data_IF_272116599605
#
_entry.id   IF_272116599605
#
_cell.length_a   1.000
_cell.length_b   1.000
_cell.length_c   1.000
_cell.angle_alpha   90.00
_cell.angle_beta   90.00
_cell.angle_gamma   90.00
#
_symmetry.space_group_name_H-M   'P 1'
#
loop_
_entity.id
_entity.type
_entity.pdbx_description
1 polymer ?
#
# COMPACT_ATOMS: atom_id res chain seq x y z
N UNK A 1 -9.51 26.56 -7.34
CA UNK A 1 -8.97 25.47 -7.79
C UNK A 1 -8.97 24.27 -6.87
N UNK A 2 -9.46 23.01 -7.30
CA UNK A 2 -9.47 21.88 -6.43
C UNK A 2 -7.68 21.56 -6.05
N UNK A 3 -7.53 21.38 -5.07
CA UNK A 3 -6.12 21.14 -4.40
C UNK A 3 -6.11 19.78 -3.86
N UNK A 4 -5.12 18.60 -5.13
CA UNK A 4 -4.67 17.81 -4.38
C UNK A 4 -3.28 17.73 -3.85
N UNK A 5 -3.06 16.18 -2.76
CA UNK A 5 -1.92 16.00 -2.37
C UNK A 5 -2.15 14.10 -3.42
N UNK A 6 -0.73 14.14 -3.94
CA UNK A 6 -0.19 12.81 -3.90
C UNK A 6 0.74 12.30 -3.02
N UNK A 7 0.48 11.47 -2.52
CA UNK A 7 0.94 10.83 -1.38
C UNK A 7 2.00 9.30 -1.95
N UNK A 8 3.13 9.35 -2.30
CA UNK A 8 3.64 8.53 -2.91
C UNK A 8 4.03 7.40 -2.06
N UNK A 9 4.37 6.14 -1.94
CA UNK A 9 4.96 4.99 -1.03
C UNK A 9 5.48 4.13 -1.38
N UNK A 10 6.02 3.47 -1.11
CA UNK A 10 7.09 1.94 -1.71
C UNK A 10 8.28 2.37 -2.06
N UNK A 11 8.53 1.06 -2.62
CA UNK A 11 9.75 1.04 -3.94
C UNK A 11 9.10 1.15 -5.26
N UNK A 12 9.98 1.56 -5.86
CA UNK A 12 9.80 1.70 -7.57
C UNK A 12 9.71 0.16 -8.06
N UNK A 13 9.11 0.30 -8.84
CA UNK A 13 8.23 -1.16 -9.69
C UNK A 13 9.44 -2.08 -9.95
N UNK A 14 9.75 -3.15 -9.11
CA UNK A 14 10.65 -4.15 -9.76
C UNK A 14 10.06 -5.19 -11.24
N UNK A 15 10.86 -5.56 -11.82
CA UNK A 15 10.57 -6.20 -13.23
C UNK A 15 9.69 -7.80 -12.68
N UNK A 16 10.14 -8.10 -11.93
CA UNK A 16 9.82 -9.29 -10.93
C UNK A 16 8.29 -9.12 -10.05
N UNK A 17 7.14 -9.72 -10.40
CA UNK A 17 6.02 -9.62 -9.47
C UNK A 17 6.55 -10.66 -8.00
N UNK A 18 5.74 -9.89 -7.21
CA UNK A 18 5.66 -10.19 -5.52
C UNK A 18 5.52 -11.65 -5.33
N UNK A 19 4.65 -12.25 -5.79
CA UNK A 19 4.34 -14.00 -5.86
C UNK A 19 5.37 -14.77 -6.12
N UNK A 20 6.08 -14.20 -7.66
CA UNK A 20 7.35 -15.22 -7.65
C UNK A 20 8.39 -14.61 -7.03
N UNK A 21 8.50 -13.49 -7.11
CA UNK A 21 9.48 -13.40 -5.67
C UNK A 21 9.71 -14.09 -3.98
N UNK A 22 8.21 -14.47 -3.46
CA UNK A 22 7.91 -15.61 -2.49
C UNK A 22 8.86 -16.60 -2.87
N UNK A 23 8.16 -17.27 -4.40
CA UNK A 23 8.44 -18.43 -4.37
C UNK A 23 10.33 -19.05 -4.46
N UNK A 24 10.86 -17.77 -4.73
CA UNK A 24 12.26 -17.69 -4.87
C UNK A 24 13.32 -17.73 -3.62
N UNK A 25 11.96 -16.89 -2.97
CA UNK A 25 12.96 -16.86 -0.62
C UNK A 25 12.46 -17.89 -0.05
N UNK A 26 11.34 -18.14 -0.37
CA UNK A 26 10.74 -19.23 0.77
C UNK A 26 11.93 -20.32 1.69
N UNK A 27 13.05 -20.39 1.32
CA UNK A 27 13.73 -21.16 1.92
C UNK A 27 15.33 -20.24 2.17
N UNK A 28 15.03 -18.54 1.89
CA UNK A 28 16.07 -18.18 2.43
C UNK A 28 15.65 -16.74 2.99
N UNK A 29 14.17 -16.63 3.57
CA UNK A 29 13.27 -16.03 4.69
C UNK A 29 13.41 -14.57 4.20
N UNK A 30 13.06 -13.47 5.35
CA UNK A 30 13.08 -12.16 5.19
C UNK A 30 13.94 -11.30 4.68
N UNK A 31 15.20 -11.84 5.28
CA UNK A 31 16.71 -11.25 4.51
C UNK A 31 17.05 -11.49 3.27
N UNK A 32 16.11 -12.21 2.43
CA UNK A 32 16.71 -12.23 0.98
C UNK A 32 15.24 -11.52 0.41
N UNK A 33 14.43 -11.24 0.99
CA UNK A 33 13.70 -10.36 0.44
C UNK A 33 14.25 -8.65 0.35
N UNK A 34 14.34 -8.34 1.63
CA UNK A 34 15.72 -6.48 2.13
C UNK A 34 16.35 -7.05 0.69
N UNK A 35 17.06 -8.19 0.62
CA UNK A 35 18.44 -8.16 -0.48
C UNK A 35 18.12 -7.73 -1.94
N UNK A 36 16.78 -8.43 -2.08
CA UNK A 36 15.98 -8.41 -3.53
C UNK A 36 15.47 -6.76 -3.77
N UNK A 37 15.16 -6.45 -2.43
CA UNK A 37 14.71 -4.87 -2.35
C UNK A 37 15.70 -3.44 -2.61
N UNK A 38 16.97 -4.30 -2.78
CA UNK A 38 18.41 -3.40 -2.97
C UNK A 38 19.08 -3.89 -4.05
N UNK A 39 19.01 -4.68 -4.63
CA UNK A 39 19.12 -5.32 -6.24
C UNK A 39 18.39 -4.25 -6.97
N UNK A 40 19.55 -3.54 -7.91
CA UNK A 40 19.21 -2.49 -8.38
C UNK A 40 18.46 -2.39 -9.84
N UNK A 41 17.14 -3.59 -9.64
CA UNK A 41 16.45 -3.83 -10.94
C UNK A 41 14.70 -3.19 -11.35
N UNK A 42 14.97 -1.55 -10.83
CA UNK A 42 13.74 -1.01 -10.52
C UNK A 42 13.41 -0.58 -12.17
N UNK A 43 11.85 -0.63 -12.12
CA UNK A 43 10.98 0.28 -13.50
C UNK A 43 11.80 1.61 -13.38
N UNK A 44 11.77 2.40 -14.82
CA UNK A 44 12.20 3.94 -14.58
C UNK A 44 10.35 4.73 -13.86
N UNK A 45 10.94 5.44 -13.23
CA UNK A 45 10.09 6.47 -12.24
C UNK A 45 9.22 6.95 -12.99
N UNK A 46 9.82 7.37 -14.55
CA UNK A 46 9.12 8.31 -15.49
C UNK A 46 7.45 7.67 -15.90
N UNK A 47 7.50 6.54 -15.90
CA UNK A 47 6.27 6.02 -16.15
C UNK A 47 5.04 6.00 -15.51
N UNK A 48 5.16 6.06 -14.05
CA UNK A 48 4.58 6.42 -13.30
C UNK A 48 4.29 7.89 -12.98
N UNK A 49 4.86 8.80 -13.30
CA UNK A 49 5.45 10.49 -13.55
C UNK A 49 3.87 10.69 -14.29
N UNK A 50 4.04 10.49 -15.87
CA UNK A 50 3.91 10.51 -16.78
C UNK A 50 2.45 10.30 -16.50
N UNK A 51 1.77 9.17 -15.97
CA UNK A 51 0.57 8.81 -16.00
C UNK A 51 -0.19 10.23 -14.62
N UNK A 52 0.41 9.96 -13.48
CA UNK A 52 0.12 10.67 -12.51
C UNK A 52 0.00 12.52 -13.25
N UNK A 53 0.88 12.52 -14.01
CA UNK A 53 1.44 14.25 -14.66
C UNK A 53 -0.46 14.45 -15.60
N UNK A 54 -0.61 13.06 -16.16
CA UNK A 54 -1.71 13.17 -17.35
C UNK A 54 -2.99 13.42 -16.68
N UNK A 55 -3.08 12.53 -15.48
CA UNK A 55 -4.46 12.32 -14.89
C UNK A 55 -5.06 13.28 -13.82
N UNK A 56 -3.71 14.18 -13.34
CA UNK A 56 -3.86 14.83 -11.89
C UNK A 56 -2.99 16.12 -12.50
N UNK A 57 -1.67 16.03 -12.58
CA UNK A 57 -0.46 17.42 -11.86
C UNK A 57 -0.99 18.72 -12.76
N UNK A 58 -1.44 17.79 -14.54
CA UNK A 58 -1.24 19.32 -14.71
C UNK A 58 -2.78 20.12 -15.00
N UNK A 59 -3.72 19.07 -14.39
CA UNK A 59 -5.00 19.71 -14.55
C UNK A 59 -5.42 20.45 -12.96
N UNK A 60 -4.72 19.93 -11.78
CA UNK A 60 -4.94 20.34 -10.68
C UNK A 60 -4.13 21.13 -9.40
N UNK A 61 -4.47 21.92 -9.08
CA UNK A 61 -3.24 22.45 -7.80
C UNK A 61 -3.31 21.35 -7.15
N UNK A 62 -1.49 20.68 -7.39
CA UNK A 62 -1.50 19.41 -6.84
C UNK A 62 0.35 19.64 -6.35
N UNK A 63 0.76 19.33 -5.25
CA UNK A 63 1.47 18.75 -4.28
C UNK A 63 1.66 17.20 -4.11
N UNK A 64 2.91 17.01 -4.31
CA UNK A 64 3.33 16.00 -4.22
C UNK A 64 4.26 15.54 -2.68
N UNK A 65 4.10 14.33 -1.79
CA UNK A 65 4.71 13.86 -0.79
C UNK A 65 5.03 12.58 -1.01
N UNK A 66 6.53 12.33 -0.84
CA UNK A 66 6.87 10.53 -0.75
C UNK A 66 7.80 9.82 0.32
N UNK A 67 7.75 9.03 0.32
CA UNK A 67 8.63 8.16 0.84
C UNK A 67 8.63 7.07 -0.19
N UNK A 68 10.22 6.96 -0.17
CA UNK A 68 10.62 6.11 -1.23
C UNK A 68 12.02 4.80 -0.41
N UNK A 69 11.66 3.80 -0.46
CA UNK A 69 12.83 2.51 0.04
C UNK A 69 14.59 2.26 -1.28
N UNK A 70 14.60 4.11 -1.28
CA UNK A 70 15.66 3.59 -2.37
C UNK A 70 16.68 4.76 -1.94
N UNK A 71 17.86 4.35 -1.72
CA UNK A 71 19.10 5.32 -1.29
C UNK A 71 20.04 5.61 -2.26
N UNK A 72 19.59 5.26 -3.81
CA UNK A 72 20.59 5.39 -4.84
C UNK A 72 20.32 6.63 -5.34
N UNK A 73 21.49 7.31 -5.37
CA UNK A 73 21.09 9.13 -5.65
C UNK A 73 20.98 9.46 -6.99
N UNK A 74 21.01 8.68 -7.81
CA UNK A 74 20.82 8.54 -8.86
C UNK A 74 18.84 8.32 -8.92
N UNK A 75 18.69 7.38 -8.27
CA UNK A 75 16.71 7.52 -8.48
C UNK A 75 16.34 8.33 -7.65
N UNK A 76 16.96 8.88 -6.62
CA UNK A 76 16.84 10.05 -5.76
C UNK A 76 16.62 11.49 -6.29
N UNK A 77 17.55 11.66 -7.31
CA UNK A 77 17.82 12.39 -8.25
C UNK A 77 16.75 12.57 -9.13
N UNK A 78 16.48 11.66 -9.90
CA UNK A 78 15.27 11.23 -11.14
C UNK A 78 14.09 11.87 -10.25
N UNK A 79 13.62 11.30 -9.30
CA UNK A 79 12.39 11.52 -8.88
C UNK A 79 12.26 13.08 -7.90
N UNK A 80 13.30 13.49 -7.47
CA UNK A 80 12.97 14.66 -7.16
C UNK A 80 13.04 15.85 -8.13
N UNK A 81 13.59 16.01 -9.42
CA UNK A 81 13.52 16.11 -10.51
C UNK A 81 12.13 15.66 -11.35
N UNK A 82 11.51 14.81 -11.14
CA UNK A 82 10.28 14.28 -12.02
C UNK A 82 9.10 14.98 -10.95
N UNK A 83 9.21 14.58 -9.84
CA UNK A 83 8.08 14.99 -8.79
C UNK A 83 7.81 16.32 -8.44
N UNK A 84 8.98 16.73 -8.05
CA UNK A 84 9.18 18.48 -7.05
C UNK A 84 8.40 18.21 -5.72
N UNK A 85 8.33 17.13 -5.25
CA UNK A 85 7.73 17.06 -3.46
C UNK A 85 7.97 18.41 -2.70
N UNK A 86 6.72 18.37 -2.08
CA UNK A 86 6.77 19.44 -1.22
C UNK A 86 7.70 18.80 0.45
N UNK A 87 7.59 17.26 0.66
CA UNK A 87 8.57 16.73 1.36
C UNK A 87 8.96 15.95 1.07
N UNK A 88 9.96 15.19 1.66
CA UNK A 88 10.16 13.50 0.93
C UNK A 88 10.94 12.77 1.71
N UNK A 89 10.81 11.31 2.09
CA UNK A 89 11.96 10.83 2.62
C UNK A 89 12.31 9.78 1.76
N UNK A 90 13.88 9.31 1.47
CA UNK A 90 14.69 8.36 1.30
C UNK A 90 15.48 7.36 1.93
N UNK A 91 15.28 6.33 2.05
CA UNK A 91 15.86 5.76 3.42
C UNK A 91 16.07 3.98 3.09
N UNK A 92 17.26 3.14 3.37
CA UNK A 92 17.14 1.91 3.01
C UNK A 92 16.12 1.13 3.31
N UNK A 93 15.54 -0.05 3.41
CA UNK A 93 14.76 -0.94 3.67
C UNK A 93 14.98 -1.44 4.62
N UNK A 94 13.90 -1.00 5.64
CA UNK A 94 14.29 -1.54 7.41
C UNK A 94 13.56 -3.24 7.25
N UNK A 95 14.07 -3.73 8.40
CA UNK A 95 13.31 -4.80 9.03
C UNK A 95 12.14 -4.22 10.10
N UNK A 96 10.90 -5.04 10.06
CA UNK A 96 10.47 -5.24 11.21
C UNK A 96 9.69 -6.29 11.99
N UNK A 97 9.75 -6.12 13.50
CA UNK A 97 9.15 -6.83 14.00
C UNK A 97 7.75 -7.16 14.00
N UNK A 98 7.34 -8.67 14.13
CA UNK A 98 6.30 -9.00 13.24
C UNK A 98 6.77 -10.70 13.97
N UNK A 99 5.02 -11.22 14.40
CA UNK A 99 5.44 -12.56 14.73
C UNK A 99 3.88 -13.05 13.95
N UNK A 100 3.78 -14.22 13.63
CA UNK A 100 2.29 -14.63 13.12
C UNK A 100 1.43 -14.74 14.71
N UNK A 101 1.60 -14.63 15.55
CA UNK A 101 1.01 -14.63 16.62
C UNK A 101 0.59 -13.20 17.17
N UNK A 102 1.36 -12.35 16.65
CA UNK A 102 0.50 -10.95 16.44
C UNK A 102 -0.44 -10.96 15.61
N UNK A 103 -0.93 -11.45 14.63
CA UNK A 103 -1.87 -11.47 13.95
C UNK A 103 -2.95 -12.58 13.75
N UNK A 104 -2.81 -13.05 16.03
CA UNK A 104 -4.09 -14.07 16.12
C UNK A 104 -3.94 -15.43 14.88
N UNK A 105 -2.38 -15.70 14.16
CA UNK A 105 -2.16 -16.94 13.44
C UNK A 105 -1.23 -17.74 13.85
N UNK A 106 -2.21 -19.24 13.94
CA UNK A 106 -1.44 -20.30 14.36
C UNK A 106 -0.82 -20.84 13.27
N UNK A 107 0.31 -21.50 13.65
CA UNK A 107 1.23 -22.54 12.86
C UNK A 107 0.93 -23.85 13.27
N UNK A 108 0.60 -24.21 14.21
CA UNK A 108 0.08 -25.57 14.41
C UNK A 108 -1.21 -25.94 14.64
N UNK A 109 -2.12 -24.96 14.43
CA UNK A 109 -4.10 -25.43 14.59
C UNK A 109 -4.19 -25.45 13.09
N UNK A 110 -4.35 -26.10 12.35
CA UNK A 110 -4.69 -26.57 10.89
C UNK A 110 -6.35 -25.75 10.80
N UNK A 111 -6.72 -25.50 11.64
CA UNK A 111 -8.35 -25.33 11.11
C UNK A 111 -8.43 -23.87 11.60
N UNK A 112 -8.24 -22.93 10.39
CA UNK A 112 -8.29 -21.69 10.39
C UNK A 112 -9.80 -20.87 11.13
N UNK A 113 -11.05 -22.07 11.45
CA UNK A 113 -12.09 -21.20 11.26
C UNK A 113 -12.07 -21.22 13.47
N UNK A 114 -10.79 -21.96 14.21
CA UNK A 114 -10.78 -21.81 15.48
C UNK A 114 -9.77 -20.52 15.89
N UNK A 115 -9.26 -20.07 14.71
CA UNK A 115 -8.51 -18.97 14.69
C UNK A 115 -9.56 -17.36 15.39
N UNK A 116 -8.61 -16.93 16.74
CA UNK A 116 -9.18 -15.78 16.57
C UNK A 116 -8.95 -14.60 16.43
N UNK A 117 -9.71 -14.70 14.92
CA UNK A 117 -9.81 -13.51 14.11
C UNK A 117 -10.95 -13.04 13.42
N UNK A 118 -10.70 -12.36 12.65
CA UNK A 118 -12.57 -11.75 11.84
C UNK A 118 -12.63 -12.86 11.08
N UNK A 119 -14.00 -13.12 10.81
CA UNK A 119 -14.63 -13.52 9.46
C UNK A 119 -14.00 -13.80 8.11
N UNK A 120 -13.82 -12.22 8.05
CA UNK A 120 -13.49 -11.84 6.79
C UNK A 120 -11.45 -12.13 6.13
N UNK A 121 -11.32 -12.50 7.81
CA UNK A 121 -9.26 -12.40 7.43
C UNK A 121 -9.76 -14.15 7.60
N UNK A 122 -10.68 -15.15 7.91
CA UNK A 122 -10.56 -16.76 8.03
C UNK A 122 -10.90 -16.96 6.31
N UNK A 123 -11.98 -16.05 5.55
CA UNK A 123 -11.66 -16.11 4.34
C UNK A 123 -11.03 -16.13 3.50
N UNK A 124 -10.35 -14.85 3.63
CA UNK A 124 -9.03 -15.00 3.23
C UNK A 124 -7.72 -15.18 3.26
N UNK A 125 -7.71 -16.29 4.83
CA UNK A 125 -6.67 -17.26 4.56
C UNK A 125 -6.77 -18.49 4.08
N UNK A 126 -8.32 -18.91 4.08
CA UNK A 126 -8.77 -20.38 3.58
C UNK A 126 -8.84 -20.15 1.96
N UNK A 127 -9.05 -19.04 1.78
CA UNK A 127 -8.11 -19.18 -0.07
C UNK A 127 -6.45 -19.14 -0.38
N UNK A 128 -5.84 -18.38 0.34
CA UNK A 128 -4.96 -18.46 -0.12
C UNK A 128 -4.39 -20.36 0.38
N UNK A 129 -4.53 -20.87 1.31
CA UNK A 129 -4.37 -22.58 2.00
C UNK A 129 -4.89 -23.28 0.57
N UNK A 130 -6.34 -22.83 0.25
CA UNK A 130 -6.82 -24.05 -1.05
C UNK A 130 -6.28 -23.66 -2.14
N UNK A 131 -5.22 -22.68 -2.60
CA UNK A 131 -4.46 -22.41 -3.90
C UNK A 131 -3.59 -22.96 -3.46
N UNK A 132 -2.60 -22.86 -2.64
CA UNK A 132 -1.45 -23.23 -2.06
C UNK A 132 -1.06 -25.14 -1.92
N UNK A 133 -1.66 -25.46 -1.49
CA UNK A 133 -1.99 -26.80 -0.90
C UNK A 133 -0.94 -27.69 0.15
N UNK A 134 -0.41 -26.86 0.59
CA UNK A 134 0.87 -27.08 1.39
C UNK A 134 0.76 -25.96 3.03
N UNK A 135 0.57 -26.89 3.83
CA UNK A 135 0.64 -25.67 5.44
C UNK A 135 1.85 -25.23 5.50
N UNK A 136 3.25 -25.95 5.54
CA UNK A 136 4.18 -25.20 6.27
C UNK A 136 4.73 -24.28 5.08
N UNK A 137 4.38 -24.59 4.05
CA UNK A 137 4.74 -23.24 3.07
C UNK A 137 3.96 -22.52 3.10
N UNK A 138 2.59 -22.39 3.31
CA UNK A 138 1.99 -21.28 3.58
C UNK A 138 2.36 -20.72 4.70
N UNK A 139 2.56 -21.30 5.59
CA UNK A 139 3.16 -19.95 7.08
C UNK A 139 4.33 -19.52 6.80
N UNK A 140 5.29 -20.38 6.03
CA UNK A 140 6.61 -19.49 5.65
C UNK A 140 5.60 -18.24 4.36
N UNK A 141 4.83 -18.31 3.68
CA UNK A 141 4.45 -17.12 2.91
C UNK A 141 4.15 -16.28 3.73
N UNK A 142 3.27 -16.56 4.71
CA UNK A 142 2.54 -15.93 5.29
C UNK A 142 3.92 -15.01 6.37
N UNK A 143 5.15 -15.26 6.96
CA UNK A 143 6.15 -14.56 7.18
C UNK A 143 6.67 -13.10 6.34
N UNK A 144 7.08 -13.89 5.31
CA UNK A 144 7.11 -12.72 4.09
C UNK A 144 6.05 -11.56 3.87
N UNK A 145 4.85 -12.59 3.63
CA UNK A 145 3.25 -11.53 3.82
C UNK A 145 3.47 -10.50 5.05
N UNK A 146 3.96 -11.07 6.40
CA UNK A 146 3.93 -9.87 7.15
C UNK A 146 5.04 -8.96 7.64
N UNK A 147 6.45 -9.25 6.49
CA UNK A 147 7.31 -8.41 6.42
C UNK A 147 6.56 -7.17 5.04
N UNK A 148 6.04 -7.75 3.96
CA UNK A 148 6.00 -6.55 2.95
C UNK A 148 4.51 -5.92 3.18
N UNK A 149 3.30 -6.56 4.13
CA UNK A 149 2.79 -5.54 4.77
C UNK A 149 3.12 -3.98 5.72
N UNK A 150 3.92 -4.74 6.58
CA UNK A 150 4.84 -3.82 7.33
C UNK A 150 5.37 -2.93 6.82
N UNK A 151 6.11 -3.61 5.67
CA UNK A 151 7.09 -2.54 4.81
C UNK A 151 6.15 -1.59 4.13
N UNK A 152 5.30 -1.81 3.31
CA UNK A 152 4.27 -1.07 2.63
C UNK A 152 3.18 0.02 3.58
N UNK A 153 2.78 -0.63 4.93
CA UNK A 153 2.02 0.53 5.25
C UNK A 153 2.51 1.41 5.95
N UNK A 154 4.22 0.78 6.53
CA UNK A 154 5.38 1.92 7.08
C UNK A 154 5.39 3.33 6.11
N UNK A 155 5.76 2.78 4.89
CA UNK A 155 5.93 3.65 3.74
C UNK A 155 4.98 4.46 3.77
N UNK A 156 3.56 3.98 3.48
CA UNK A 156 2.22 4.59 3.57
C UNK A 156 1.72 5.51 4.84
N UNK A 157 2.06 5.51 5.86
CA UNK A 157 2.46 6.09 7.13
C UNK A 157 3.09 7.20 6.37
N UNK A 158 4.31 7.11 6.78
CA UNK A 158 5.45 8.28 6.22
C UNK A 158 5.19 9.03 5.46
N UNK A 159 4.56 8.48 4.06
CA UNK A 159 3.75 9.71 3.06
C UNK A 159 3.01 10.93 3.43
N UNK A 160 2.01 9.72 4.43
CA UNK A 160 0.42 10.81 5.09
C UNK A 160 1.42 11.32 6.29
N UNK A 161 2.11 11.70 7.14
CA UNK A 161 2.65 12.22 7.96
C UNK A 161 3.54 13.29 7.18
N UNK A 162 4.23 13.13 6.06
CA UNK A 162 4.83 14.40 5.85
C UNK A 162 3.79 15.35 4.60
N UNK A 163 2.30 14.20 4.08
CA UNK A 163 1.26 15.58 3.82
C UNK A 163 0.60 15.88 5.24
N UNK A 164 0.45 15.39 6.32
CA UNK A 164 -0.15 16.09 7.26
C UNK A 164 0.98 17.29 8.37
N UNK A 165 2.07 16.85 7.56
CA UNK A 165 3.15 18.00 8.85
C UNK A 165 3.11 19.40 7.95
N UNK A 166 3.03 18.97 6.35
CA UNK A 166 2.82 20.25 5.79
C UNK A 166 1.69 21.37 5.73
N UNK A 167 -0.15 20.16 5.75
CA UNK A 167 -0.98 21.00 6.01
C UNK A 167 -1.13 22.00 7.17
N UNK A 168 -0.29 21.27 8.20
CA UNK A 168 -0.70 21.77 9.94
C UNK A 168 0.79 23.21 9.65
N UNK A 169 1.34 22.92 9.42
CA UNK A 169 2.73 24.34 8.82
C UNK A 169 1.93 25.37 8.26
N UNK A 170 1.43 25.35 6.90
CA UNK A 170 0.62 25.63 6.09
C UNK A 170 -0.76 26.41 6.49
N UNK A 171 -1.36 25.96 7.34
CA UNK A 171 -3.07 25.84 7.75
C UNK A 171 -3.49 26.14 6.59
N UNK A 172 -3.35 24.73 6.16
CA UNK A 172 -4.39 24.17 4.36
C UNK A 172 -5.03 22.89 5.13
N UNK A 173 -5.94 22.67 4.32
CA UNK A 173 -6.27 21.38 4.09
C UNK A 173 -6.83 21.22 2.73
N UNK A 174 -6.08 20.02 2.08
CA UNK A 174 -6.25 19.19 0.86
C UNK A 174 -7.70 18.80 0.32
N UNK A 175 -8.26 18.92 -0.70
CA UNK A 175 -9.71 18.15 -0.70
C UNK A 175 -9.75 17.32 -0.98
N UNK A 176 -8.29 16.37 -1.69
CA UNK A 176 -8.35 14.80 -2.49
C UNK A 176 -6.57 14.52 -1.85
N UNK A 177 -6.82 13.21 -1.02
CA UNK A 177 -5.46 13.24 -1.57
C UNK A 177 -5.45 11.64 -2.45
N UNK A 178 -4.64 11.23 -3.07
CA UNK A 178 -4.48 10.29 -4.11
C UNK A 178 -2.86 9.33 -3.08
N UNK A 179 -3.26 8.58 -2.51
CA UNK A 179 -2.47 7.69 -2.15
C UNK A 179 -1.85 6.52 -2.86
N UNK A 180 -1.04 6.43 -3.55
CA UNK A 180 -0.61 5.49 -4.66
C UNK A 180 0.90 4.96 -4.60
N UNK A 181 1.24 4.11 -5.35
CA UNK A 181 2.64 3.24 -5.71
C UNK A 181 3.25 4.20 -6.56
N UNK A 182 4.23 4.19 -6.71
CA UNK A 182 5.20 4.43 -8.25
C UNK A 182 4.60 3.67 -9.33
N UNK A 183 4.33 2.23 -9.29
CA UNK A 183 4.00 1.43 -10.19
C UNK A 183 2.23 1.72 -10.78
N UNK A 184 1.79 2.52 -9.91
CA UNK A 184 0.07 2.32 -9.74
C UNK A 184 -0.59 2.33 -10.76
N UNK A 185 0.10 3.14 -12.01
CA UNK A 185 -0.32 3.60 -13.59
C UNK A 185 -0.85 2.24 -14.25
N UNK A 186 -0.28 1.30 -14.18
CA UNK A 186 -0.70 -0.57 -14.57
C UNK A 186 -2.29 0.15 -14.41
N UNK A 187 -2.22 0.29 -13.39
CA UNK A 187 -3.90 0.17 -12.87
C UNK A 187 -5.02 1.23 -11.98
N UNK A 188 -4.42 2.61 -12.33
CA UNK A 188 -5.00 3.73 -12.22
C UNK A 188 -5.42 4.05 -13.77
N UNK A 189 -6.30 3.38 -14.49
CA UNK A 189 -6.90 3.65 -15.27
C UNK A 189 -8.06 4.60 -15.65
N UNK A 190 -8.61 4.49 -14.84
CA UNK A 190 -9.69 6.04 -14.54
C UNK A 190 -9.37 7.66 -14.97
N UNK A 191 -9.87 8.47 -15.58
CA UNK A 191 -9.80 9.50 -15.23
C UNK A 191 -10.71 10.29 -14.32
N UNK A 192 -10.23 11.38 -12.98
CA UNK A 192 -10.93 11.99 -12.29
C UNK A 192 -11.86 13.02 -12.47
N UNK A 193 -12.62 13.44 -12.76
CA UNK A 193 -13.20 15.13 -12.17
C UNK A 193 -13.33 15.51 -11.22
N UNK A 194 -12.56 15.90 -10.65
CA UNK A 194 -12.42 16.12 -9.21
C UNK A 194 -12.79 17.31 -8.64
N UNK A 195 -13.55 18.19 -9.58
CA UNK A 195 -14.81 19.26 -9.30
C UNK A 195 -15.90 18.74 -9.17
N UNK A 196 -16.55 17.58 -9.42
CA UNK A 196 -17.65 17.02 -9.49
C UNK A 196 -17.91 15.73 -9.01
N UNK A 197 -17.29 15.03 -8.27
CA UNK A 197 -16.34 13.86 -7.55
C UNK A 197 -16.89 14.40 -5.84
N UNK A 198 -18.06 13.54 -5.65
CA UNK A 198 -18.56 13.48 -4.03
C UNK A 198 -17.03 13.10 -3.19
N UNK A 199 -16.80 13.85 -2.24
CA UNK A 199 -15.44 13.58 -1.99
C UNK A 199 -15.66 13.28 -0.06
N UNK A 200 -17.02 12.94 0.03
CA UNK A 200 -17.33 12.35 1.26
C UNK A 200 -17.13 10.73 0.88
N UNK A 201 -16.94 10.28 0.13
CA UNK A 201 -16.44 8.72 -0.25
C UNK A 201 -14.97 8.52 -0.47
N UNK A 202 -14.42 7.55 -0.22
CA UNK A 202 -13.41 6.80 -0.60
C UNK A 202 -13.28 5.93 -1.80
N UNK A 203 -12.71 6.16 -2.64
CA UNK A 203 -12.43 5.84 -4.55
C UNK A 203 -11.13 4.40 -3.75
N UNK A 204 -11.77 3.35 -4.51
CA UNK A 204 -10.55 2.31 -4.15
C UNK A 204 -10.84 1.62 -5.48
N UNK A 205 -9.76 0.70 -6.03
CA UNK A 205 -9.42 -0.16 -7.00
C UNK A 205 -10.59 -1.33 -6.81
N UNK A 206 -11.20 -1.64 -7.77
CA UNK A 206 -11.88 -3.14 -7.60
C UNK A 206 -10.51 -4.31 -7.87
N UNK A 207 -10.58 -5.17 -7.16
CA UNK A 207 -10.09 -6.61 -7.23
C UNK A 207 -10.60 -7.55 -8.00
N UNK A 208 -9.67 -8.55 -8.91
CA UNK A 208 -10.58 -9.58 -10.04
C UNK A 208 -9.59 -10.80 -9.46
N UNK A 209 -10.22 -11.32 -8.31
CA UNK A 209 -9.72 -12.26 -7.43
C UNK A 209 -10.98 -13.21 -6.90
N UNK A 210 -10.13 -14.42 -6.12
CA UNK A 210 -11.86 -14.87 -5.29
C UNK A 210 -11.73 -14.74 -4.67
N UNK A 211 -11.07 -13.52 -3.56
CA UNK A 211 -11.83 -12.93 -2.77
C UNK A 211 -12.50 -11.69 -3.02
N UNK A 212 -12.58 -11.03 -4.32
CA UNK A 212 -12.99 -9.67 -4.41
C UNK A 212 -14.38 -9.11 -3.78
N UNK A 213 -15.08 -9.89 -2.78
CA UNK A 213 -16.13 -9.90 -2.70
C UNK A 213 -16.13 -9.21 -0.83
N UNK A 214 -14.51 -9.27 -0.60
CA UNK A 214 -14.32 -8.96 0.54
C UNK A 214 -13.14 -8.48 0.92
N UNK A 215 -12.38 -8.12 -0.22
CA UNK A 215 -10.65 -7.47 -0.30
C UNK A 215 -11.06 -5.62 -1.60
N UNK A 216 -10.16 -5.19 -1.67
CA UNK A 216 -9.92 -4.08 -2.44
C UNK A 216 -8.21 -4.45 -3.10
N UNK A 217 -8.18 -3.31 -3.91
CA UNK A 217 -7.01 -3.62 -4.71
C UNK A 217 -6.21 -2.44 -3.77
N UNK A 218 -4.69 -2.42 -3.59
CA UNK A 218 -4.22 -1.86 -2.83
C UNK A 218 -2.79 -1.28 -3.64
N UNK A 219 -3.09 -0.88 -4.75
CA UNK A 219 -2.15 0.05 -5.61
C UNK A 219 -2.30 1.30 -5.71
N UNK A 220 -3.61 1.85 -5.74
CA UNK A 220 -3.77 3.37 -4.87
C UNK A 220 -5.26 3.38 -4.37
N UNK A 221 -5.46 4.46 -4.04
CA UNK A 221 -6.74 5.18 -3.18
C UNK A 221 -6.96 5.95 -3.28
N UNK A 222 -8.19 6.98 -3.45
CA UNK A 222 -8.33 8.25 -3.28
C UNK A 222 -9.29 8.70 -2.36
N UNK A 223 -8.86 9.67 -1.64
CA UNK A 223 -10.09 10.25 -0.19
C UNK A 223 -9.54 11.74 -0.31
N UNK A 224 -10.71 11.73 0.43
CA UNK A 224 -10.03 13.39 1.41
C UNK A 224 -9.33 13.61 2.31
N UNK A 225 -8.76 14.26 2.47
CA UNK A 225 -7.82 14.57 3.83
C UNK A 225 -7.96 13.84 5.02
N UNK A 226 -9.83 14.09 5.57
CA UNK A 226 -9.67 13.63 7.11
C UNK A 226 -9.69 11.56 6.98
N UNK A 227 -10.32 11.02 6.07
CA UNK A 227 -10.06 9.84 5.52
C UNK A 227 -8.98 9.54 5.48
N UNK A 228 -8.03 9.94 5.06
CA UNK A 228 -6.75 9.39 4.29
C UNK A 228 -6.25 9.53 5.50
N UNK A 229 -6.89 9.77 6.90
CA UNK A 229 -5.62 9.41 8.12
C UNK A 229 -5.77 7.94 8.37
N UNK A 230 -6.72 7.42 8.41
CA UNK A 230 -7.00 5.82 8.59
C UNK A 230 -5.86 5.22 7.72
N UNK A 231 -5.82 5.42 6.58
CA UNK A 231 -3.93 4.44 6.03
C UNK A 231 -3.43 5.11 6.64
N UNK A 232 -2.99 6.17 7.39
CA UNK A 232 -1.68 6.62 7.72
C UNK A 232 -1.69 5.94 9.16
N UNK A 233 -2.93 5.10 9.58
CA UNK A 233 -2.72 4.63 11.06
C UNK A 233 -2.34 3.50 10.75
N UNK A 234 -2.42 2.47 9.50
CA UNK A 234 -2.88 0.96 9.26
C UNK A 234 -1.49 0.56 9.93
N UNK A 235 0.20 1.22 10.15
CA UNK A 235 1.12 0.51 10.29
C UNK A 235 1.21 0.00 11.91
N UNK A 236 0.77 1.24 12.17
CA UNK A 236 0.42 1.12 13.92
C UNK A 236 -0.47 0.23 14.44
N UNK A 237 -1.31 0.17 13.82
CA UNK A 237 -2.62 -0.76 14.29
C UNK A 237 -2.81 -2.12 13.36
N UNK A 238 -1.57 -2.61 12.84
CA UNK A 238 -1.75 -3.30 11.30
C UNK A 238 -1.87 -4.70 11.50
N UNK A 239 -1.43 -4.72 13.55
CA UNK A 239 -2.24 -6.57 14.06
C UNK A 239 -3.21 -6.53 14.48
N UNK A 240 -4.04 -5.36 14.37
CA UNK A 240 -5.63 -5.48 14.67
C UNK A 240 -6.84 -5.91 13.31
N UNK A 241 -5.69 -6.08 11.97
CA UNK A 241 -6.28 -6.48 10.60
C UNK A 241 -5.55 -7.79 10.04
N UNK A 242 -6.01 -8.28 9.42
CA UNK A 242 -5.36 -9.11 8.21
C UNK A 242 -3.93 -8.85 7.65
N UNK A 243 -3.34 -9.61 7.27
CA UNK A 243 -1.73 -9.68 7.00
C UNK A 243 -1.98 -9.44 5.88
N UNK A 244 -2.98 -9.73 5.16
CA UNK A 244 -3.15 -9.35 3.47
C UNK A 244 -3.49 -8.04 3.63
N UNK A 245 -2.93 -7.50 2.69
CA UNK A 245 -3.02 -5.93 2.31
C UNK A 245 -4.58 -5.54 1.42
N UNK A 246 -5.12 -6.67 0.38
CA UNK A 246 -6.26 -6.02 -0.23
C UNK A 246 -7.62 -6.42 0.74
N UNK A 247 -7.66 -7.30 2.26
CA UNK A 247 -8.26 -7.72 3.00
C UNK A 247 -8.31 -6.32 4.30
N UNK A 248 -7.10 -6.18 4.89
CA UNK A 248 -7.30 -4.82 6.17
C UNK A 248 -7.58 -4.22 5.65
N UNK A 249 -7.20 -3.67 4.32
CA UNK A 249 -8.47 -2.30 3.78
C UNK A 249 -9.68 -2.63 3.86
N UNK A 250 -9.79 -3.49 3.74
CA UNK A 250 -11.64 -3.82 3.72
C UNK A 250 -12.12 -3.83 5.29
N UNK A 251 -11.39 -4.38 6.19
CA UNK A 251 -11.60 -4.46 7.39
C UNK A 251 -11.39 -3.03 7.36
N UNK A 252 -10.37 -2.39 7.79
CA UNK A 252 -10.66 -0.98 8.38
C UNK A 252 -11.98 -0.11 7.50
N UNK A 253 -11.84 0.12 6.84
CA UNK A 253 -12.80 0.76 6.36
C UNK A 253 -14.66 0.26 6.78
N UNK A 254 -14.58 -0.99 6.86
CA UNK A 254 -16.22 -1.62 7.24
C UNK A 254 -16.16 -1.26 8.77
N UNK A 255 -14.73 -1.81 9.93
CA UNK A 255 -14.72 -1.20 11.33
C UNK A 255 -15.07 0.19 11.63
N UNK A 256 -14.67 0.78 10.71
CA UNK A 256 -14.49 2.55 10.83
C UNK A 256 -15.92 3.09 10.18
N UNK A 257 -16.88 1.92 9.17
CA UNK A 257 -18.00 2.80 8.78
C UNK A 257 -17.92 3.44 8.11
N UNK A 258 -16.91 3.68 6.99
CA UNK A 258 -16.25 4.22 5.89
C UNK A 258 -16.91 4.29 4.76
N UNK A 259 -17.57 6.02 3.77
CA UNK A 259 -18.28 5.61 2.60
C UNK A 259 -17.32 5.22 1.35
N UNK A 260 -17.52 4.04 0.44
CA UNK A 260 -16.74 3.67 -0.45
C UNK A 260 -17.01 3.53 -1.64
N UNK A 261 -16.47 3.56 -2.93
CA UNK A 261 -16.16 3.45 -4.10
C UNK A 261 -15.56 2.31 -4.69
N UNK A 262 -15.79 1.21 -5.55
CA UNK A 262 -15.02 0.83 -6.66
C UNK A 262 -14.63 1.15 -7.86
N UNK A 263 -13.94 1.30 -8.30
CA UNK A 263 -13.47 2.00 -9.77
C UNK A 263 -12.53 0.88 -10.72
#
# INVERSE_FOLDING_TARGET
MVKIAICLFGNLCQKTRGSTRSSSILNKGVSQEILMNEENNWQNPIHGYKHLFNNFIKDYDTDVFMHCWNENKDIQNNLLNLYKPKKYIFEKQKTFDFDLKNYNISSEEKDILKWNISDIAKKGYNVVFSNRGNWDRTIDEFKIEAFRTSSRWYSTKKSIELKNKYEQENNIKYDWILICRFDSHATLKYKFNLNALPNDYIYLQKRNSQDKNYSFGDLWILSNSYNSNYFGNMFDERFKYCIRCPISIFEMINKNKLNYKLL
#
